data_IF_301564024869
#
_entry.id   IF_301564024869
#
_cell.length_a   1.000
_cell.length_b   1.000
_cell.length_c   1.000
_cell.angle_alpha   90.00
_cell.angle_beta   90.00
_cell.angle_gamma   90.00
#
_symmetry.space_group_name_H-M   'P 1'
#
loop_
_entity.id
_entity.type
_entity.pdbx_description
1 polymer ?
#
# COMPACT_ATOMS: atom_id res chain seq x y z
N UNK A 1 -27.63 -49.39 23.24
CA UNK A 1 -26.69 -48.23 23.56
C UNK A 1 -25.77 -47.67 21.77
N UNK A 2 -26.72 -46.74 21.15
CA UNK A 2 -26.10 -46.25 19.97
C UNK A 2 -25.86 -44.90 20.27
N UNK A 3 -26.14 -44.05 21.27
CA UNK A 3 -26.26 -42.51 21.00
C UNK A 3 -24.76 -41.64 20.62
N UNK A 4 -23.68 -42.52 21.31
CA UNK A 4 -22.37 -41.49 21.09
C UNK A 4 -21.99 -41.20 19.88
N UNK A 5 -21.65 -42.59 18.81
CA UNK A 5 -21.50 -42.15 17.46
C UNK A 5 -21.84 -41.57 16.30
N UNK A 6 -23.42 -41.03 16.39
CA UNK A 6 -23.90 -40.23 15.56
C UNK A 6 -23.46 -38.40 15.99
N UNK A 7 -23.35 -38.16 17.21
CA UNK A 7 -22.95 -37.04 17.36
C UNK A 7 -21.63 -35.96 16.97
N UNK A 8 -20.76 -37.38 17.46
CA UNK A 8 -18.88 -37.28 16.67
C UNK A 8 -19.34 -37.16 14.81
N UNK A 9 -19.69 -38.00 14.19
CA UNK A 9 -19.57 -37.59 12.68
C UNK A 9 -20.48 -36.16 12.66
N UNK A 10 -21.39 -36.07 13.10
CA UNK A 10 -22.42 -34.60 13.22
C UNK A 10 -21.03 -33.44 12.91
N UNK A 11 -20.52 -33.44 13.88
CA UNK A 11 -19.38 -32.06 14.46
C UNK A 11 -18.42 -31.97 13.68
N UNK A 12 -17.73 -33.51 13.53
CA UNK A 12 -16.72 -33.36 12.45
C UNK A 12 -17.37 -32.51 11.19
N UNK A 13 -18.56 -33.23 10.56
CA UNK A 13 -18.99 -32.48 9.66
C UNK A 13 -19.17 -31.24 9.30
N UNK A 14 -20.03 -30.82 10.38
CA UNK A 14 -20.02 -29.14 10.63
C UNK A 14 -18.77 -28.33 10.95
N UNK A 15 -17.67 -29.23 11.39
CA UNK A 15 -16.30 -28.50 11.95
C UNK A 15 -15.21 -28.21 10.34
N UNK A 16 -15.76 -29.51 9.26
CA UNK A 16 -15.18 -29.38 7.93
C UNK A 16 -15.41 -28.25 6.93
N UNK A 17 -16.78 -28.02 7.35
CA UNK A 17 -17.75 -27.29 6.40
C UNK A 17 -17.54 -25.33 7.16
N UNK A 18 -17.23 -25.55 8.29
CA UNK A 18 -16.80 -24.15 9.46
C UNK A 18 -15.34 -24.04 8.85
N UNK A 19 -14.50 -24.62 9.12
CA UNK A 19 -13.38 -24.45 8.43
C UNK A 19 -12.95 -24.06 7.05
N UNK A 20 -13.94 -24.38 6.05
CA UNK A 20 -13.85 -24.10 4.69
C UNK A 20 -14.56 -22.21 4.89
N UNK A 21 -15.27 -22.63 5.12
CA UNK A 21 -16.26 -21.14 5.33
C UNK A 21 -14.97 -19.78 5.72
N UNK A 22 -14.83 -20.58 6.90
CA UNK A 22 -13.53 -19.73 7.52
C UNK A 22 -12.58 -19.24 6.51
N UNK A 23 -11.91 -20.07 6.01
CA UNK A 23 -10.90 -20.25 4.79
C UNK A 23 -11.17 -19.46 3.30
N UNK A 24 -12.42 -19.66 3.14
CA UNK A 24 -13.32 -18.68 1.89
C UNK A 24 -13.34 -17.37 2.39
N UNK A 25 -13.61 -17.28 3.57
CA UNK A 25 -13.58 -15.98 3.83
C UNK A 25 -12.59 -15.01 3.77
N UNK A 26 -11.24 -16.22 4.61
CA UNK A 26 -9.69 -15.02 4.49
C UNK A 26 -9.08 -14.88 3.26
N UNK A 27 -9.39 -15.95 2.25
CA UNK A 27 -9.45 -15.78 0.24
C UNK A 27 -9.59 -14.47 -0.48
N UNK A 28 -11.46 -14.45 0.28
CA UNK A 28 -11.98 -13.63 -0.35
C UNK A 28 -11.84 -11.95 0.32
N UNK A 29 -11.43 -11.59 1.66
CA UNK A 29 -10.90 -10.98 2.32
C UNK A 29 -9.40 -10.63 1.71
N UNK A 30 -8.38 -11.07 1.33
CA UNK A 30 -7.08 -11.09 0.65
C UNK A 30 -7.70 -10.71 -0.41
N UNK A 31 -8.00 -11.50 -1.20
CA UNK A 31 -8.54 -10.95 -2.80
C UNK A 31 -9.03 -9.48 -2.77
N UNK A 32 -9.81 -9.51 -2.45
CA UNK A 32 -10.51 -8.00 -2.08
C UNK A 32 -9.51 -6.39 -1.73
N UNK A 33 -8.38 -6.77 -0.81
CA UNK A 33 -7.56 -6.24 -0.32
C UNK A 33 -6.63 -5.62 -1.36
N UNK A 34 -5.91 -6.84 -2.18
CA UNK A 34 -4.98 -6.84 -3.12
C UNK A 34 -5.80 -6.08 -4.44
N UNK A 35 -6.81 -6.25 -4.77
CA UNK A 35 -7.60 -5.12 -5.99
C UNK A 35 -7.56 -4.01 -5.52
N UNK A 36 -7.76 -3.85 -4.43
CA UNK A 36 -8.15 -2.37 -4.09
C UNK A 36 -6.61 -1.63 -3.99
N UNK A 37 -5.30 -2.53 -3.79
CA UNK A 37 -4.26 -1.90 -3.67
C UNK A 37 -3.51 -1.65 -5.15
N UNK A 38 -4.40 -2.20 -5.78
CA UNK A 38 -3.76 -2.23 -7.44
C UNK A 38 -3.53 -0.49 -7.99
N UNK A 39 -2.76 -0.13 -7.61
CA UNK A 39 -3.06 1.03 -8.59
C UNK A 39 -3.56 1.46 -9.94
N UNK A 40 -4.46 1.92 -10.35
CA UNK A 40 -5.12 2.52 -11.38
C UNK A 40 -4.47 3.78 -11.94
N UNK A 41 -3.44 2.65 -13.14
CA UNK A 41 -3.17 3.73 -14.01
C UNK A 41 -3.85 4.82 -14.14
N UNK A 42 -5.12 4.70 -14.07
CA UNK A 42 -5.92 6.25 -14.45
C UNK A 42 -5.66 7.41 -13.68
N UNK A 43 -5.12 7.37 -12.46
CA UNK A 43 -5.16 8.11 -11.94
C UNK A 43 -3.31 8.35 -11.63
N UNK A 44 -2.97 9.45 -12.26
CA UNK A 44 -1.76 10.03 -11.88
C UNK A 44 -0.22 9.28 -10.55
N UNK A 45 0.42 9.00 -11.24
CA UNK A 45 1.47 8.62 -10.03
C UNK A 45 1.62 9.21 -8.30
N UNK A 46 1.76 8.47 -7.66
CA UNK A 46 1.90 8.69 -6.28
C UNK A 46 3.95 9.00 -6.07
N UNK A 47 3.93 9.80 -5.09
CA UNK A 47 5.44 9.32 -4.57
C UNK A 47 6.05 8.21 -4.50
N UNK A 48 6.86 8.25 -5.11
CA UNK A 48 8.19 6.70 -5.56
C UNK A 48 7.66 5.91 -6.47
N UNK A 49 6.65 6.22 -7.28
CA UNK A 49 5.81 5.71 -8.11
C UNK A 49 6.73 6.01 -9.34
N UNK A 50 7.44 4.68 -10.16
CA UNK A 50 7.69 5.07 -11.61
C UNK A 50 7.23 5.95 -12.52
N UNK A 51 8.29 7.47 -13.26
CA UNK A 51 8.06 7.38 -13.99
C UNK A 51 8.96 7.91 -14.83
N UNK A 52 8.56 8.14 -16.03
CA UNK A 52 9.73 8.43 -17.29
C UNK A 52 9.60 10.20 -17.74
N UNK A 53 8.39 10.73 -17.34
CA UNK A 53 8.13 12.19 -17.57
C UNK A 53 7.38 13.03 -16.34
N UNK A 54 7.00 14.88 -16.16
CA UNK A 54 6.26 15.19 -15.46
C UNK A 54 5.06 14.60 -14.98
N UNK A 55 4.40 14.99 -16.58
CA UNK A 55 2.69 14.37 -16.56
C UNK A 55 2.57 13.09 -16.03
N UNK A 56 3.45 11.89 -15.65
CA UNK A 56 2.90 10.99 -15.06
C UNK A 56 2.52 10.99 -13.37
N UNK A 57 3.04 12.18 -12.80
CA UNK A 57 2.51 12.50 -11.32
C UNK A 57 2.05 13.46 -11.09
N UNK A 58 1.16 13.23 -9.84
CA UNK A 58 0.10 13.59 -9.68
C UNK A 58 0.83 15.26 -9.41
N UNK A 59 -0.11 16.20 -9.38
CA UNK A 59 -0.18 17.51 -9.08
C UNK A 59 0.81 17.74 -7.68
N UNK A 60 1.92 18.97 -7.99
CA UNK A 60 3.01 19.00 -6.99
C UNK A 60 3.98 18.19 -6.59
N UNK A 61 3.78 17.23 -7.77
CA UNK A 61 5.20 15.94 -7.50
C UNK A 61 5.67 16.16 -9.38
N UNK A 62 6.71 16.10 -9.01
CA UNK A 62 8.01 15.58 -10.73
C UNK A 62 8.76 14.48 -10.65
N UNK A 63 8.99 14.07 -11.66
CA UNK A 63 9.71 13.44 -12.25
C UNK A 63 10.89 13.18 -12.05
N UNK A 64 11.94 12.89 -11.06
CA UNK A 64 13.04 13.00 -10.50
C UNK A 64 13.59 12.02 -11.58
N UNK A 65 14.69 12.64 -12.73
CA UNK A 65 15.30 12.53 -13.75
C UNK A 65 16.50 11.51 -13.61
N UNK A 66 17.13 11.36 -12.33
CA UNK A 66 17.87 10.54 -11.61
C UNK A 66 17.21 9.23 -11.27
N UNK A 67 15.96 9.03 -9.91
CA UNK A 67 15.56 8.54 -9.38
C UNK A 67 14.37 7.97 -10.38
N UNK A 68 14.03 8.04 -11.46
CA UNK A 68 12.77 8.12 -12.11
C UNK A 68 11.93 7.84 -11.75
N UNK A 69 11.02 8.70 -10.46
CA UNK A 69 9.87 8.41 -9.32
C UNK A 69 9.93 9.58 -9.66
N UNK A 70 8.56 9.63 -8.77
CA UNK A 70 7.84 10.83 -8.90
C UNK A 70 8.42 11.45 -7.32
N UNK A 71 8.86 12.01 -7.38
CA UNK A 71 8.88 13.46 -6.00
C UNK A 71 8.68 14.86 -6.03
N UNK A 72 8.14 14.88 -4.34
CA UNK A 72 7.87 16.51 -4.18
C UNK A 72 9.26 17.14 -4.41
N UNK A 73 8.97 18.46 -5.56
CA UNK A 73 9.84 19.32 -5.87
C UNK A 73 9.95 20.14 -4.29
N UNK A 74 11.07 20.39 -3.61
CA UNK A 74 11.31 21.77 -2.82
C UNK A 74 11.97 22.83 -3.61
N UNK A 75 11.25 23.55 -3.20
CA UNK A 75 11.86 24.89 -4.02
C UNK A 75 12.97 25.67 -3.42
N UNK A 76 14.01 26.15 -3.84
CA UNK A 76 15.54 26.64 -3.69
C UNK A 76 15.04 27.22 -2.34
N UNK A 77 13.69 28.09 -2.44
CA UNK A 77 13.71 29.03 -1.42
C UNK A 77 12.53 28.15 -0.38
N UNK A 78 12.00 27.21 -0.58
CA UNK A 78 11.66 26.26 0.66
C UNK A 78 12.43 25.45 0.98
N UNK A 79 13.41 25.25 0.16
CA UNK A 79 14.86 24.04 0.56
C UNK A 79 15.32 25.33 2.04
N UNK A 80 15.55 26.11 1.97
CA UNK A 80 16.59 27.38 2.76
C UNK A 80 15.70 27.46 3.78
N UNK A 81 14.08 27.72 3.85
CA UNK A 81 13.51 28.04 4.99
C UNK A 81 13.03 26.89 5.64
N UNK A 82 13.16 25.34 5.26
CA UNK A 82 13.05 24.46 5.98
C UNK A 82 14.38 23.58 6.12
N UNK A 83 15.37 24.03 5.59
CA UNK A 83 16.80 23.53 5.63
C UNK A 83 16.93 23.79 7.45
N UNK A 84 16.83 24.46 8.36
CA UNK A 84 16.91 24.46 9.70
C UNK A 84 16.11 22.80 10.19
N UNK A 85 15.21 22.69 9.73
CA UNK A 85 13.96 21.94 10.15
C UNK A 85 14.39 20.43 9.45
N UNK A 86 15.21 20.43 8.45
CA UNK A 86 15.42 19.04 7.64
C UNK A 86 16.78 18.64 7.82
N UNK A 87 18.18 19.30 8.30
CA UNK A 87 19.20 19.37 8.36
C UNK A 87 19.63 19.95 9.59
N UNK A 88 18.69 19.78 10.78
CA UNK A 88 19.49 20.49 12.04
C UNK A 88 20.80 21.22 12.22
N UNK A 89 21.20 21.68 10.93
CA UNK A 89 22.10 22.51 10.89
C UNK A 89 22.31 23.76 9.82
N UNK A 90 22.52 25.18 10.68
CA UNK A 90 22.90 26.07 9.82
C UNK A 90 23.21 25.87 8.95
N UNK A 91 22.69 26.90 7.94
CA UNK A 91 23.53 26.97 6.40
C UNK A 91 24.72 27.63 6.40
N UNK A 92 26.08 26.92 6.34
CA UNK A 92 27.14 27.47 6.24
C UNK A 92 27.45 28.23 4.65
N UNK A 93 26.93 29.52 4.97
CA UNK A 93 27.29 30.57 3.88
C UNK A 93 28.72 30.31 3.61
N UNK A 94 29.08 30.41 2.19
CA UNK A 94 30.05 31.09 1.88
C UNK A 94 30.15 32.31 0.69
#
# INVERSE_FOLDING_TARGET
MPKHHNVFVTEFRETEKMSKFILLVFVTLVASTLIAAAPDKLRCGRHGDPCVVDSECCQSIRCNAYAHRCQVVITAEELMAQRERILGKKAKSY
#
